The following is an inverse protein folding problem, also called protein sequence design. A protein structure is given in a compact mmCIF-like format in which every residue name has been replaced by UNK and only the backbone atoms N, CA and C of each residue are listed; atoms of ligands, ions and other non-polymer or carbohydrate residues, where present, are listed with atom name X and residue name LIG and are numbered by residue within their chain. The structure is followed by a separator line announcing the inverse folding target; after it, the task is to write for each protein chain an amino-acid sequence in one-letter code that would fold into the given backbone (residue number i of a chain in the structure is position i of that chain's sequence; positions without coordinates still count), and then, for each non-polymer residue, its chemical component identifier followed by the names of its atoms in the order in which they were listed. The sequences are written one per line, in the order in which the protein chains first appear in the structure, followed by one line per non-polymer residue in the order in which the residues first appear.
data_IF_371631650617
#
_entry.id   IF_371631650617
#
_cell.length_a   1.000
_cell.length_b   1.000
_cell.length_c   1.000
_cell.angle_alpha   90.00
_cell.angle_beta   90.00
_cell.angle_gamma   90.00
#
_symmetry.space_group_name_H-M   'P 1'
#
loop_
_entity.id
_entity.type
_entity.pdbx_description
1 polymer ?
#
# COMPACT_ATOMS: atom_id res chain seq x y z
N UNK A 1 -23.53 -10.24 18.04
CA UNK A 1 -23.23 -9.64 17.12
C UNK A 1 -22.51 -8.83 17.29
N UNK A 2 -20.78 -9.00 17.39
CA UNK A 2 -19.46 -8.16 17.25
C UNK A 2 -19.34 -7.88 15.29
N UNK A 3 -19.61 -6.48 15.66
CA UNK A 3 -19.30 -5.86 14.76
C UNK A 3 -17.70 -5.35 14.57
N UNK A 4 -16.44 -6.25 14.30
CA UNK A 4 -15.54 -6.17 14.09
C UNK A 4 -15.36 -5.01 12.51
N UNK A 5 -15.07 -4.20 12.80
CA UNK A 5 -14.18 -3.18 11.69
C UNK A 5 -13.18 -3.94 11.54
N UNK A 6 -12.91 -4.40 10.58
CA UNK A 6 -12.02 -5.06 9.35
C UNK A 6 -10.58 -4.40 9.44
N UNK A 7 -10.59 -3.55 10.12
CA UNK A 7 -8.90 -2.79 10.28
C UNK A 7 -8.36 -2.62 11.65
N UNK A 8 -8.19 -3.56 12.39
CA UNK A 8 -7.67 -3.65 13.75
C UNK A 8 -5.83 -3.95 13.51
N UNK A 9 -5.59 -2.64 13.53
CA UNK A 9 -3.49 -2.85 13.76
C UNK A 9 -3.76 -4.26 14.56
N UNK A 10 -3.88 -4.58 15.71
CA UNK A 10 -3.40 -5.79 16.51
C UNK A 10 -3.86 -7.15 16.33
N UNK A 11 -4.80 -7.19 14.98
CA UNK A 11 -5.14 -8.41 14.27
C UNK A 11 -3.75 -8.82 13.16
N UNK A 12 -3.48 -7.68 12.12
CA UNK A 12 -2.42 -7.55 11.26
C UNK A 12 -1.24 -7.68 12.19
N UNK A 13 -0.98 -7.41 13.06
CA UNK A 13 0.61 -7.92 14.14
C UNK A 13 0.04 -9.11 14.69
N UNK A 14 -0.87 -9.50 15.36
CA UNK A 14 -0.83 -11.10 15.46
C UNK A 14 -0.46 -11.96 14.21
N UNK A 15 -0.83 -11.65 13.09
CA UNK A 15 -0.46 -12.22 11.78
C UNK A 15 0.53 -12.58 11.03
N UNK A 16 1.55 -11.12 11.17
CA UNK A 16 2.98 -10.90 11.12
C UNK A 16 3.78 -11.54 12.20
N UNK A 17 3.46 -11.04 13.45
CA UNK A 17 4.44 -11.98 14.70
C UNK A 17 4.72 -14.06 14.21
N UNK A 18 3.22 -13.96 14.06
CA UNK A 18 2.98 -15.55 13.56
C UNK A 18 3.99 -16.05 12.21
N UNK A 19 3.70 -15.17 11.16
CA UNK A 19 4.74 -15.21 10.21
C UNK A 19 5.90 -15.16 10.35
N UNK A 20 6.75 -14.81 10.92
CA UNK A 20 8.14 -14.29 11.52
C UNK A 20 8.34 -15.62 12.19
N UNK A 21 7.78 -15.78 13.24
CA UNK A 21 7.91 -17.15 14.13
C UNK A 21 8.11 -18.15 13.38
N UNK A 22 7.43 -18.86 12.15
CA UNK A 22 7.33 -19.80 10.93
C UNK A 22 8.30 -19.33 10.28
N UNK A 23 8.55 -18.60 9.75
CA UNK A 23 9.37 -18.33 8.41
C UNK A 23 11.03 -18.61 8.86
N UNK A 24 11.55 -18.32 10.29
CA UNK A 24 12.71 -17.99 10.72
C UNK A 24 13.44 -16.90 10.06
N UNK A 25 14.51 -17.22 10.01
CA UNK A 25 15.19 -16.05 9.40
C UNK A 25 15.26 -15.61 8.35
N UNK A 26 14.24 -14.98 7.34
CA UNK A 26 14.36 -14.62 6.40
C UNK A 26 15.34 -13.33 5.93
N UNK A 27 16.07 -13.04 4.88
CA UNK A 27 16.25 -11.58 4.39
C UNK A 27 15.37 -10.94 3.77
N UNK A 28 14.44 -10.63 4.47
CA UNK A 28 13.59 -9.92 3.99
C UNK A 28 13.85 -8.40 3.70
N UNK A 29 13.47 -8.16 1.96
CA UNK A 29 13.48 -6.86 1.34
C UNK A 29 12.63 -6.08 1.76
N UNK A 30 11.32 -5.87 1.45
CA UNK A 30 10.10 -5.37 1.62
C UNK A 30 8.17 -6.07 1.30
N UNK A 31 8.09 -5.38 1.92
CA UNK A 31 6.51 -5.88 1.97
C UNK A 31 5.76 -4.92 0.43
N UNK A 32 5.13 -5.66 -0.24
CA UNK A 32 4.13 -4.93 -1.12
C UNK A 32 2.52 -5.59 -0.61
N UNK A 33 1.69 -4.34 -0.55
CA UNK A 33 0.15 -4.81 0.43
C UNK A 33 -0.54 -3.62 -0.15
N UNK A 34 -1.66 -3.92 0.08
CA UNK A 34 -2.67 -2.79 -0.24
C UNK A 34 -2.39 -1.36 1.20
N UNK A 35 -3.13 0.05 0.85
CA UNK A 35 -2.74 0.90 1.43
C UNK A 35 -3.77 1.41 2.42
N UNK A 36 -4.03 -0.03 3.33
CA UNK A 36 -4.29 -0.42 4.65
C UNK A 36 -3.31 0.66 5.59
N UNK A 37 -3.63 1.19 6.44
CA UNK A 37 -2.91 1.99 7.33
C UNK A 37 -2.88 1.17 8.35
N UNK A 38 -3.72 0.39 8.94
CA UNK A 38 -3.53 -0.43 10.21
C UNK A 38 -2.24 -1.86 9.58
N UNK A 39 -2.45 -2.29 8.61
CA UNK A 39 -1.69 -2.90 8.23
C UNK A 39 0.25 -2.78 7.98
N UNK A 40 0.42 -1.60 7.48
CA UNK A 40 1.37 -0.35 7.23
C UNK A 40 2.05 -0.17 9.12
N UNK A 41 1.25 -0.10 9.72
CA UNK A 41 1.83 0.36 11.15
C UNK A 41 2.27 -1.20 11.89
N UNK A 42 1.22 -2.07 11.81
CA UNK A 42 1.83 -3.53 11.94
C UNK A 42 3.63 -4.22 11.48
N UNK A 43 3.02 -3.98 9.75
CA UNK A 43 4.39 -4.62 9.66
C UNK A 43 6.04 -3.44 10.41
N UNK A 44 5.64 -2.01 10.52
CA UNK A 44 6.77 -1.13 10.87
C UNK A 44 7.23 -1.73 12.70
N UNK A 45 5.70 -2.59 13.26
CA UNK A 45 6.35 -2.96 14.46
C UNK A 45 7.29 -4.45 14.28
N UNK A 46 6.34 -5.26 13.59
CA UNK A 46 6.66 -6.78 13.85
C UNK A 46 8.40 -6.54 12.78
N UNK A 47 8.78 -6.00 11.81
CA UNK A 47 9.89 -5.83 11.03
C UNK A 47 10.29 -4.39 10.90
N UNK A 48 11.04 -3.90 11.74
CA UNK A 48 11.63 -2.95 11.84
C UNK A 48 12.63 -2.53 10.44
N UNK A 49 12.56 -1.43 10.25
CA UNK A 49 13.65 -0.64 9.14
C UNK A 49 13.25 -1.39 7.53
N UNK A 50 12.38 -2.72 7.05
CA UNK A 50 11.91 -3.16 5.87
C UNK A 50 11.26 -1.54 5.09
N UNK A 51 11.32 -1.98 3.72
CA UNK A 51 10.83 -1.00 3.23
C UNK A 51 9.36 -2.10 2.91
N UNK A 52 8.13 -0.79 2.81
CA UNK A 52 6.67 -0.92 2.30
C UNK A 52 6.14 -0.04 1.67
N UNK A 53 6.02 -1.14 0.65
CA UNK A 53 5.28 -0.69 -0.64
C UNK A 53 4.05 -0.54 -1.10
N UNK A 54 3.21 0.26 -1.27
CA UNK A 54 1.65 0.05 -1.57
C UNK A 54 1.16 -1.02 -3.21
N UNK A 55 0.28 -1.85 -2.88
CA UNK A 55 0.23 -2.46 -4.37
C UNK A 55 -0.30 -2.07 -5.69
N UNK A 56 0.13 -1.82 -6.41
CA UNK A 56 -0.15 -0.91 -8.03
C UNK A 56 -1.29 -1.87 -8.34
N UNK A 57 -1.48 -2.93 -8.16
CA UNK A 57 -2.65 -3.86 -8.57
C UNK A 57 -4.02 -4.01 -7.98
N UNK A 58 -3.86 -3.35 -6.70
CA UNK A 58 -4.96 -2.98 -5.51
C UNK A 58 -5.58 -1.33 -6.10
N UNK A 59 -4.36 -0.34 -6.09
CA UNK A 59 -4.54 0.80 -6.32
C UNK A 59 -5.51 1.25 -7.68
N UNK A 60 -4.64 -0.28 -8.88
CA UNK A 60 -5.78 0.15 -10.30
C UNK A 60 -6.65 -0.02 -9.71
N UNK A 61 -7.65 -1.49 -9.34
CA UNK A 61 -8.78 -1.70 -9.12
C UNK A 61 -9.80 -0.51 -8.04
N UNK A 62 -9.29 0.06 -7.19
CA UNK A 62 -9.55 1.55 -6.70
C UNK A 62 -9.75 2.46 -7.19
N UNK A 63 -9.23 2.92 -8.41
CA UNK A 63 -9.06 3.75 -9.49
C UNK A 63 -9.96 3.69 -10.64
N UNK A 64 -10.39 2.46 -10.91
CA UNK A 64 -11.42 2.28 -11.94
C UNK A 64 -11.55 2.33 -13.43
N UNK A 65 -12.21 1.81 -13.97
CA UNK A 65 -11.88 1.57 -15.52
C UNK A 65 -11.37 3.13 -16.40
N UNK A 66 -11.57 4.49 -15.33
CA UNK A 66 -10.92 5.11 -16.12
C UNK A 66 -9.27 5.26 -16.12
N UNK A 67 -8.67 4.48 -15.06
CA UNK A 67 -7.26 4.38 -15.41
C UNK A 67 -7.01 3.53 -16.56
N UNK A 68 -7.40 2.31 -16.15
CA UNK A 68 -7.62 1.54 -16.71
C UNK A 68 -7.12 1.33 -18.29
N UNK A 69 -7.74 1.96 -18.79
CA UNK A 69 -8.07 2.54 -20.37
C UNK A 69 -6.43 3.12 -20.72
N UNK A 70 -6.23 3.70 -20.15
CA UNK A 70 -4.64 4.73 -20.43
C UNK A 70 -3.08 3.82 -20.42
N UNK A 71 -2.95 2.51 -20.79
CA UNK A 71 -2.22 2.74 -19.98
C UNK A 71 -1.02 2.30 -19.14
N UNK A 72 -1.72 3.16 -18.42
CA UNK A 72 -0.74 3.45 -16.79
C UNK A 72 -0.33 2.80 -15.76
N UNK A 73 -1.26 1.73 -15.92
CA UNK A 73 -0.85 -0.22 -15.14
C UNK A 73 0.78 -0.34 -15.47
N UNK A 74 0.79 -0.49 -16.77
CA UNK A 74 1.83 -1.12 -17.33
C UNK A 74 3.28 -0.11 -16.72
N UNK A 75 2.95 1.47 -17.16
CA UNK A 75 3.66 2.14 -16.79
C UNK A 75 4.55 2.27 -15.35
N UNK A 76 2.99 2.10 -14.32
CA UNK A 76 2.92 2.00 -12.72
C UNK A 76 4.31 0.62 -12.78
N UNK A 77 3.83 -0.31 -13.19
CA UNK A 77 5.07 -1.48 -12.67
C UNK A 77 6.31 -1.72 -13.43
N UNK A 78 6.35 -0.93 -14.71
CA UNK A 78 7.73 -0.73 -15.17
C UNK A 78 7.99 0.21 -15.07
N UNK A 79 8.01 1.52 -14.89
CA UNK A 79 8.54 2.64 -14.44
C UNK A 79 8.37 2.57 -12.61
N UNK A 80 9.12 1.74 -12.07
CA UNK A 80 9.44 2.37 -10.63
C UNK A 80 9.55 3.56 -10.15
N UNK A 81 9.32 4.76 -11.01
CA UNK A 81 9.57 5.91 -10.63
C UNK A 81 8.73 6.74 -10.50
N UNK A 82 7.71 6.41 -10.50
CA UNK A 82 6.37 7.25 -10.29
C UNK A 82 5.51 7.58 -9.09
N UNK A 83 5.80 6.42 -8.49
CA UNK A 83 4.77 6.15 -6.50
C UNK A 83 5.85 7.23 -5.56
N UNK A 84 6.93 7.71 -5.84
CA UNK A 84 7.73 8.79 -4.93
C UNK A 84 6.85 10.15 -5.19
N UNK A 85 6.20 10.54 -6.19
CA UNK A 85 5.75 11.87 -5.96
C UNK A 85 4.32 11.64 -5.38
N UNK A 86 3.48 10.46 -5.25
CA UNK A 86 1.74 10.69 -4.82
C UNK A 86 2.24 10.00 -3.61
N UNK A 87 3.11 9.75 -2.81
CA UNK A 87 3.20 9.17 -1.51
C UNK A 87 3.49 10.33 -0.64
N UNK A 88 4.50 11.47 -1.36
CA UNK A 88 4.53 12.52 -0.63
C UNK A 88 3.71 13.92 -0.28
N UNK A 89 2.63 14.19 -0.82
CA UNK A 89 1.42 14.90 -1.41
C UNK A 89 0.41 13.87 -0.34
N UNK A 90 0.67 13.79 0.77
CA UNK A 90 -0.59 13.33 1.91
C UNK A 90 -0.44 14.88 3.01
N UNK A 91 -2.02 15.65 3.21
CA UNK A 91 -2.95 15.07 2.46
C UNK A 91 -3.39 15.51 0.76
N UNK A 92 -3.48 14.67 0.23
CA UNK A 92 -3.98 14.75 -1.17
C UNK A 92 -3.94 16.19 -2.35
N UNK A 93 -4.55 17.11 -1.62
CA UNK A 93 -5.00 18.29 -1.99
C UNK A 93 -4.24 19.10 -2.65
N UNK A 94 -2.63 18.89 -2.75
CA UNK A 94 -1.62 19.65 -3.68
C UNK A 94 -0.83 18.20 -4.86
N UNK A 95 -1.53 17.31 -4.83
CA UNK A 95 -0.79 16.44 -6.27
C UNK A 95 -1.36 16.64 -7.33
N UNK A 96 0.01 17.75 -8.18
CA UNK A 96 -0.65 17.88 -9.85
C UNK A 96 -1.32 17.00 -10.52
N UNK A 97 -1.51 15.34 -10.11
CA UNK A 97 -2.36 15.03 -10.94
C UNK A 97 -3.58 14.56 -10.95
N UNK A 98 -4.38 15.44 -9.28
CA UNK A 98 -5.60 15.96 -9.28
C UNK A 98 -6.71 16.95 -9.86
N UNK A 99 -5.61 17.71 -10.18
CA UNK A 99 -5.74 19.30 -11.20
C UNK A 99 -6.04 18.71 -12.76
N UNK A 100 -7.14 17.69 -12.88
CA UNK A 100 -7.99 17.86 -13.94
C UNK A 100 -9.29 18.52 -13.93
N UNK A 101 -9.39 19.47 -14.34
CA UNK A 101 -10.62 20.29 -14.51
C UNK A 101 -11.87 20.09 -14.11
N UNK A 102 -12.70 20.45 -12.81
CA UNK A 102 -13.72 19.96 -12.49
C UNK A 102 -14.26 21.14 -13.71
N UNK A 103 -14.98 20.94 -15.34
CA UNK A 103 -15.68 21.71 -16.01
C UNK A 103 -17.39 21.71 -14.49
#
# INVERSE_FOLDING_TARGET
MVHRSSCQKSVYLAVFLSLQSRLGHLSLEGFVLDFEKAAWLAIREAFPGVEIKGCAFHWSQACGDTFSQLDWLKRICDERAFIPSCVKCWPFSSCPAFTYNKQ
#
